data_IF_868217620469
#
_entry.id   IF_868217620469
#
_cell.length_a   1.000
_cell.length_b   1.000
_cell.length_c   1.000
_cell.angle_alpha   90.00
_cell.angle_beta   90.00
_cell.angle_gamma   90.00
#
_symmetry.space_group_name_H-M   'P 1'
#
loop_
_entity.id
_entity.type
_entity.pdbx_description
1 polymer ?
#
# COMPACT_ATOMS: atom_id res chain seq x y z
N UNK A 1 23.30 18.53 -9.10
CA UNK A 1 22.64 17.54 -8.49
C UNK A 1 21.91 17.73 -7.14
N UNK A 2 20.51 18.03 -7.40
CA UNK A 2 19.79 17.89 -5.63
C UNK A 2 19.43 16.83 -5.42
N UNK A 3 20.38 16.14 -4.11
CA UNK A 3 20.42 14.52 -3.31
C UNK A 3 18.77 14.41 -3.17
N UNK A 4 17.84 13.76 -3.75
CA UNK A 4 16.38 14.09 -3.00
C UNK A 4 16.54 13.32 -1.79
N UNK A 5 16.19 13.82 -0.59
CA UNK A 5 16.57 13.81 0.83
C UNK A 5 15.34 12.63 0.75
N UNK A 6 16.11 11.24 1.03
CA UNK A 6 14.70 10.28 1.62
C UNK A 6 14.33 10.33 2.61
N UNK A 7 14.47 11.27 3.95
CA UNK A 7 14.32 11.93 5.02
C UNK A 7 12.09 11.76 4.97
N UNK A 8 11.70 11.78 3.99
CA UNK A 8 10.61 12.14 4.45
C UNK A 8 9.83 10.62 4.32
N UNK A 9 9.61 9.41 3.95
CA UNK A 9 9.67 8.31 3.92
C UNK A 9 9.72 7.10 5.40
N UNK A 10 11.13 7.94 5.56
CA UNK A 10 11.05 7.58 7.55
C UNK A 10 10.31 8.13 8.23
N UNK A 11 9.90 8.92 8.08
CA UNK A 11 8.78 9.73 8.77
C UNK A 11 7.84 8.62 9.91
N UNK A 12 8.11 8.58 11.35
CA UNK A 12 7.46 7.40 12.27
C UNK A 12 5.95 7.73 11.84
N UNK A 13 5.02 8.71 12.09
CA UNK A 13 4.19 9.45 11.30
C UNK A 13 3.83 8.42 9.94
N UNK A 14 4.23 8.44 8.88
CA UNK A 14 3.83 8.03 8.01
C UNK A 14 3.97 6.45 7.91
N UNK A 15 4.38 5.98 8.39
CA UNK A 15 4.97 4.52 8.55
C UNK A 15 3.26 3.84 9.66
N UNK A 16 3.18 5.09 10.60
CA UNK A 16 1.88 5.24 11.59
C UNK A 16 0.23 5.20 10.87
N UNK A 17 0.43 6.03 9.55
CA UNK A 17 -0.41 6.36 9.00
C UNK A 17 -0.57 5.31 7.82
N UNK A 18 0.09 4.54 7.19
CA UNK A 18 0.22 3.33 6.77
C UNK A 18 -0.05 1.82 7.73
N UNK A 19 0.03 1.38 9.07
CA UNK A 19 -0.17 0.49 10.05
C UNK A 19 -1.45 1.02 10.81
N UNK A 20 -1.99 2.04 10.60
CA UNK A 20 -3.51 1.96 11.24
C UNK A 20 -4.88 1.26 9.99
N UNK A 21 -5.34 1.14 10.53
CA UNK A 21 -6.81 0.21 9.75
C UNK A 21 -7.39 1.55 8.27
N UNK A 22 -6.86 1.11 7.52
CA UNK A 22 -6.89 2.17 6.07
C UNK A 22 -7.89 1.47 4.87
N UNK A 23 -8.31 1.95 3.98
CA UNK A 23 -8.96 1.50 2.44
C UNK A 23 -7.56 2.14 1.67
N UNK A 24 -7.53 0.92 0.98
CA UNK A 24 -6.75 0.83 -0.32
C UNK A 24 -6.92 0.37 -1.22
N UNK A 25 -6.46 0.89 -2.60
CA UNK A 25 -6.92 0.53 -4.01
C UNK A 25 -5.56 -0.02 -4.67
N UNK A 26 -5.97 -1.49 -4.72
CA UNK A 26 -5.20 -2.73 -4.72
C UNK A 26 -5.53 -2.51 -6.81
N UNK A 27 -4.32 -2.43 -7.09
CA UNK A 27 -4.27 -2.64 -8.91
C UNK A 27 -3.15 -4.11 -9.41
N UNK A 28 -3.96 -4.65 -9.73
CA UNK A 28 -3.32 -6.27 -10.79
C UNK A 28 -3.53 -6.21 -11.81
N UNK A 29 -2.97 -6.95 -12.81
CA UNK A 29 -2.86 -7.40 -13.91
C UNK A 29 -3.69 -8.69 -14.26
N UNK A 30 -5.38 -8.45 -15.17
CA UNK A 30 -5.63 -9.51 -15.39
C UNK A 30 -5.17 -10.51 -16.54
N UNK A 31 -5.47 -11.46 -16.99
CA UNK A 31 -4.78 -12.49 -18.09
C UNK A 31 -4.29 -12.27 -19.20
N UNK A 32 -5.62 -10.79 -19.68
CA UNK A 32 -4.84 -10.39 -21.21
C UNK A 32 -4.61 -8.73 -20.55
N UNK A 33 -3.58 -8.36 -19.85
CA UNK A 33 -2.86 -7.19 -19.09
C UNK A 33 -3.94 -6.28 -19.10
N UNK A 34 -4.95 -5.90 -18.76
CA UNK A 34 -5.93 -5.25 -18.30
C UNK A 34 -6.03 -4.80 -17.23
N UNK A 35 -5.87 -3.38 -16.54
CA UNK A 35 -5.86 -3.13 -15.31
C UNK A 35 -7.24 -4.00 -14.47
N UNK A 36 -7.03 -4.60 -12.93
CA UNK A 36 -8.37 -4.74 -11.96
C UNK A 36 -7.87 -3.72 -11.43
N UNK A 37 -8.68 -3.01 -10.42
CA UNK A 37 -8.62 -2.14 -9.58
C UNK A 37 -9.93 -2.53 -8.44
N UNK A 38 -9.38 -2.60 -7.52
CA UNK A 38 -10.78 -3.17 -6.12
C UNK A 38 -10.36 -2.41 -4.57
N UNK A 39 -11.10 -2.00 -4.18
CA UNK A 39 -10.89 -0.96 -2.59
C UNK A 39 -10.95 -2.17 -1.90
N UNK A 40 -9.83 -2.16 -0.89
CA UNK A 40 -9.65 -3.26 -0.01
C UNK A 40 -9.34 -2.77 0.96
N UNK A 41 -9.62 -3.59 2.24
CA UNK A 41 -9.24 -3.50 3.69
C UNK A 41 -7.55 -3.73 3.68
N UNK A 42 -6.88 -2.72 4.47
CA UNK A 42 -5.54 -3.29 4.54
C UNK A 42 -4.31 -3.24 6.11
N UNK A 43 -3.66 -4.35 5.61
CA UNK A 43 -3.00 -4.27 7.27
C UNK A 43 -1.97 -4.65 7.12
N UNK A 44 -0.83 -4.56 8.12
CA UNK A 44 0.77 -4.56 7.70
C UNK A 44 1.39 -5.23 9.06
N UNK A 45 1.91 -6.66 8.90
CA UNK A 45 1.92 -7.23 9.87
C UNK A 45 3.83 -7.86 9.76
N UNK A 46 4.85 -7.99 10.21
CA UNK A 46 5.86 -8.14 10.29
C UNK A 46 6.22 -7.78 8.80
N UNK A 47 6.20 -6.85 8.40
CA UNK A 47 6.71 -6.42 7.46
C UNK A 47 6.23 -6.70 5.63
N UNK A 48 4.75 -7.58 6.31
CA UNK A 48 3.98 -7.97 5.02
C UNK A 48 2.95 -7.11 4.93
N UNK A 49 2.25 -6.93 3.82
CA UNK A 49 0.89 -6.47 3.26
C UNK A 49 0.10 -7.31 2.93
N UNK A 50 -1.28 -6.85 4.45
CA UNK A 50 -2.01 -8.53 4.56
C UNK A 50 -3.72 -7.24 3.50
N UNK A 51 -4.21 -8.30 2.75
CA UNK A 51 -4.91 -7.34 2.18
C UNK A 51 -6.38 -8.66 2.23
N UNK A 52 -7.76 -8.21 2.28
CA UNK A 52 -8.88 -8.20 2.73
C UNK A 52 -9.70 -8.27 1.34
N UNK A 53 -9.39 -9.68 0.63
CA UNK A 53 -10.56 -9.52 -0.62
C UNK A 53 -11.16 -9.98 -0.35
N UNK A 54 -12.56 -9.12 -0.14
CA UNK A 54 -14.00 -9.70 -0.63
C UNK A 54 -14.15 -10.37 -2.25
N UNK A 55 -14.31 -11.80 -2.52
CA UNK A 55 -14.45 -12.32 -3.65
C UNK A 55 -16.09 -12.33 -3.96
#
# INVERSE_FOLDING_TARGET
MTQQTNGKLSDPNIRKFFESKNLVFLSSLMEDGSPHVTPTWVDIENGNILLSILQ
#
